data_IF_278454783318
#
_entry.id   IF_278454783318
#
_cell.length_a   1.000
_cell.length_b   1.000
_cell.length_c   1.000
_cell.angle_alpha   90.00
_cell.angle_beta   90.00
_cell.angle_gamma   90.00
#
_symmetry.space_group_name_H-M   'P 1'
#
loop_
_entity.id
_entity.type
_entity.pdbx_description
1 polymer ?
#
# COMPACT_ATOMS: atom_id res chain seq x y z
N UNK A 1 -7.35 19.84 -11.76
CA UNK A 1 -7.85 18.53 -11.72
C UNK A 1 -7.05 17.69 -11.99
N UNK A 2 -6.57 17.47 -13.30
CA UNK A 2 -5.28 16.71 -13.59
C UNK A 2 -4.29 16.44 -12.68
N UNK A 3 -4.37 17.40 -11.71
CA UNK A 3 -2.60 17.40 -10.76
C UNK A 3 -3.05 16.51 -9.59
N UNK A 4 -4.17 16.74 -9.41
CA UNK A 4 -4.38 16.19 -7.81
C UNK A 4 -5.06 14.14 -7.99
N UNK A 5 -5.71 13.97 -9.59
CA UNK A 5 -5.66 12.86 -9.94
C UNK A 5 -4.43 11.85 -9.86
N UNK A 6 -3.50 12.14 -10.56
CA UNK A 6 -2.22 12.01 -11.01
C UNK A 6 -1.62 11.60 -9.41
N UNK A 7 -2.09 13.04 -8.28
CA UNK A 7 -0.78 12.83 -7.28
C UNK A 7 -0.94 11.49 -6.30
N UNK A 8 -2.52 11.04 -6.27
CA UNK A 8 -3.60 10.55 -5.86
C UNK A 8 -2.86 8.97 -6.07
N UNK A 9 -2.85 8.67 -7.76
CA UNK A 9 -2.50 7.58 -8.38
C UNK A 9 -1.09 7.31 -8.00
N UNK A 10 -0.18 8.16 -7.91
CA UNK A 10 1.26 8.03 -7.84
C UNK A 10 1.73 7.47 -6.08
N UNK A 11 0.39 7.64 -5.06
CA UNK A 11 0.60 8.09 -3.96
C UNK A 11 0.35 6.78 -3.81
N UNK A 12 -0.83 5.91 -4.06
CA UNK A 12 -1.90 4.89 -4.26
C UNK A 12 -0.32 3.40 -4.59
N UNK A 13 0.16 4.02 -5.51
CA UNK A 13 0.79 2.98 -6.40
C UNK A 13 2.56 2.89 -5.49
N UNK A 14 2.44 3.92 -4.35
CA UNK A 14 3.60 4.39 -3.72
C UNK A 14 3.43 3.40 -2.71
N UNK A 15 2.30 3.22 -2.10
CA UNK A 15 1.90 2.94 -0.67
C UNK A 15 1.69 1.07 -1.31
N UNK A 16 1.06 0.69 -2.44
CA UNK A 16 1.25 -0.76 -2.63
C UNK A 16 2.70 -1.28 -3.12
N UNK A 17 3.53 -0.37 -3.58
CA UNK A 17 4.83 -1.04 -3.86
C UNK A 17 5.48 -1.33 -2.51
N UNK A 18 5.67 -0.21 -1.32
CA UNK A 18 6.16 -0.43 -0.39
C UNK A 18 5.39 -1.63 0.44
N UNK A 19 4.07 -1.42 0.50
CA UNK A 19 3.62 -2.59 0.87
C UNK A 19 4.58 -4.03 0.08
N UNK A 20 4.13 -4.24 -0.73
CA UNK A 20 4.94 -5.72 -1.12
C UNK A 20 6.11 -5.93 -1.02
N UNK A 21 6.92 -4.82 -0.95
CA UNK A 21 8.14 -5.24 -0.84
C UNK A 21 8.38 -5.74 0.98
N UNK A 22 7.46 -5.05 1.61
CA UNK A 22 7.22 -5.43 3.06
C UNK A 22 6.85 -7.16 3.31
N UNK A 23 6.17 -7.28 2.72
CA UNK A 23 5.48 -8.78 2.27
C UNK A 23 6.48 -9.66 1.53
N UNK A 24 7.21 -9.23 0.36
CA UNK A 24 8.13 -10.52 0.28
C UNK A 24 9.73 -10.47 1.32
N UNK A 25 9.61 -9.57 2.20
CA UNK A 25 10.89 -9.58 3.15
C UNK A 25 10.80 -11.00 3.65
N UNK A 26 12.03 -12.00 3.69
CA UNK A 26 12.03 -13.43 4.09
C UNK A 26 11.25 -14.43 3.42
N UNK A 27 10.65 -14.07 2.05
CA UNK A 27 9.40 -15.01 1.44
C UNK A 27 10.66 -15.65 -0.25
N UNK A 28 10.66 -16.13 -0.45
CA UNK A 28 11.21 -16.81 -2.35
C UNK A 28 10.56 -15.29 -3.30
N UNK A 29 10.07 -14.62 -3.13
CA UNK A 29 9.25 -14.16 -4.46
C UNK A 29 10.09 -12.55 -4.75
N UNK A 30 10.52 -12.90 -5.61
CA UNK A 30 11.56 -12.33 -6.62
C UNK A 30 10.96 -11.27 -7.43
N UNK A 31 9.92 -11.25 -8.02
CA UNK A 31 9.14 -9.71 -8.84
C UNK A 31 7.42 -10.52 -8.59
N UNK A 32 6.72 -9.40 -8.86
CA UNK A 32 5.21 -9.28 -8.11
C UNK A 32 4.51 -8.58 -9.70
N UNK A 33 4.01 -8.97 -10.42
CA UNK A 33 3.54 -8.77 -12.00
C UNK A 33 2.22 -8.05 -11.56
N UNK A 34 2.25 -6.53 -12.19
CA UNK A 34 0.42 -6.02 -12.33
C UNK A 34 -0.59 -7.46 -13.06
N UNK A 35 -1.55 -7.68 -13.00
CA UNK A 35 -2.31 -8.28 -13.95
C UNK A 35 -3.38 -7.89 -14.30
N UNK A 36 -3.54 -7.39 -15.44
CA UNK A 36 -4.72 -6.29 -16.40
C UNK A 36 -4.83 -6.66 -17.98
N UNK A 37 -5.80 -6.25 -17.97
CA UNK A 37 -5.43 -6.41 -20.25
C UNK A 37 -4.29 -5.31 -20.57
N UNK A 38 -3.40 -4.35 -19.85
CA UNK A 38 -2.23 -3.75 -20.16
C UNK A 38 -1.19 -4.86 -20.28
N UNK A 39 -1.47 -5.75 -19.18
CA UNK A 39 -0.25 -6.94 -18.61
C UNK A 39 -0.23 -7.70 -19.87
N UNK A 40 1.62 -8.24 -19.77
CA UNK A 40 2.02 -9.07 -20.63
C UNK A 40 2.07 -10.40 -20.25
N UNK A 41 0.93 -10.35 -18.62
CA UNK A 41 0.83 -11.46 -18.41
C UNK A 41 -0.90 -11.74 -18.31
N UNK A 42 -0.94 -12.64 -19.34
CA UNK A 42 -2.29 -13.40 -19.91
C UNK A 42 -3.08 -14.15 -18.95
N UNK A 43 -2.12 -15.13 -18.01
CA UNK A 43 -2.69 -15.92 -17.33
C UNK A 43 -2.18 -16.34 -15.84
N UNK A 44 -2.39 -15.92 -14.88
CA UNK A 44 -2.10 -16.51 -13.90
C UNK A 44 -2.72 -18.02 -12.94
N UNK A 45 -2.27 -18.61 -12.01
CA UNK A 45 -2.85 -19.95 -11.67
C UNK A 45 -2.79 -19.04 -10.08
N UNK A 46 -3.53 -19.62 -9.50
CA UNK A 46 -4.05 -19.16 -7.69
C UNK A 46 -2.70 -19.49 -7.17
N UNK A 47 -1.57 -20.37 -7.55
CA UNK A 47 -0.49 -20.79 -6.62
C UNK A 47 0.42 -19.35 -6.51
N UNK A 48 0.28 -18.50 -7.51
CA UNK A 48 0.82 -17.25 -7.50
C UNK A 48 -0.03 -15.81 -7.48
N UNK A 49 -1.22 -15.84 -7.45
CA UNK A 49 -1.71 -14.97 -6.99
C UNK A 49 -1.73 -14.51 -5.92
N UNK A 50 -1.10 -13.47 -5.31
CA UNK A 50 -0.73 -13.04 -3.98
C UNK A 50 -2.16 -11.63 -3.91
N UNK A 51 -3.05 -11.62 -4.51
CA UNK A 51 -3.49 -10.26 -4.28
C UNK A 51 -4.50 -10.70 -2.71
N UNK A 52 -5.19 -11.39 -2.23
CA UNK A 52 -6.30 -11.68 -1.66
C UNK A 52 -5.52 -11.16 -0.47
N UNK A 53 -4.39 -11.37 -0.33
CA UNK A 53 -3.03 -11.61 1.01
C UNK A 53 -2.44 -10.17 1.03
N UNK A 54 -2.32 -9.54 -0.06
CA UNK A 54 -2.07 -8.07 -0.29
C UNK A 54 -3.35 -7.10 0.34
N UNK A 55 -4.00 -7.33 -0.69
CA UNK A 55 -5.41 -6.41 0.07
C UNK A 55 -5.45 -6.61 1.17
N UNK A 56 -5.67 -8.07 2.36
CA UNK A 56 -5.98 -8.07 3.73
C UNK A 56 -5.35 -7.24 4.34
N UNK A 57 -3.67 -7.23 3.99
CA UNK A 57 -2.61 -6.51 4.94
C UNK A 57 -2.94 -4.85 4.72
N UNK A 58 -2.90 -4.66 3.09
CA UNK A 58 -3.01 -3.36 3.47
C UNK A 58 -3.99 -2.65 3.71
N UNK A 59 -5.36 -3.26 4.16
CA UNK A 59 -6.38 -2.97 4.92
C UNK A 59 -6.47 -3.15 6.40
N UNK A 60 -5.53 -3.95 6.62
CA UNK A 60 -4.92 -4.15 8.25
C UNK A 60 -4.36 -2.67 8.43
N UNK A 61 -3.26 -2.86 7.72
CA UNK A 61 -2.14 -1.39 7.58
C UNK A 61 -3.06 -0.21 8.00
N UNK A 62 -3.91 0.23 7.12
CA UNK A 62 -4.94 1.52 7.17
C UNK A 62 -5.60 1.30 8.04
N UNK A 63 -6.18 0.42 8.73
CA UNK A 63 -6.71 0.22 10.05
C UNK A 63 -6.02 0.78 11.28
N UNK A 64 -4.45 0.40 11.29
CA UNK A 64 -3.66 0.70 13.14
C UNK A 64 -3.14 2.21 12.19
N UNK A 65 -3.12 1.96 11.27
CA UNK A 65 -2.70 3.41 11.05
C UNK A 65 -3.94 4.70 11.63
N UNK A 66 -5.13 4.26 11.17
CA UNK A 66 -6.32 4.84 11.97
C UNK A 66 -6.62 4.95 12.89
N UNK A 67 -6.65 3.75 13.33
CA UNK A 67 -6.29 3.36 15.53
C UNK A 67 -5.86 3.52 16.12
N UNK A 68 -4.38 4.61 15.24
CA UNK A 68 -3.49 4.74 16.06
C UNK A 68 -4.21 6.49 16.84
N UNK A 69 -3.77 6.86 17.26
CA UNK A 69 -4.37 8.57 18.02
C UNK A 69 -3.01 9.27 17.73
N UNK A 70 -3.26 10.15 16.67
CA UNK A 70 -2.29 11.08 16.14
C UNK A 70 -1.96 11.55 17.60
N UNK A 71 -0.29 11.59 18.36
CA UNK A 71 -0.08 12.36 19.10
C UNK A 71 -0.48 13.43 19.20
N UNK A 72 -1.20 13.70 20.08
CA UNK A 72 -1.76 15.27 20.67
C UNK A 72 -0.19 16.60 20.67
N UNK A 73 -0.02 16.95 19.89
CA UNK A 73 0.41 18.19 19.61
C UNK A 73 0.15 18.96 20.51
N UNK A 74 1.06 18.85 22.05
CA UNK A 74 1.10 19.65 22.99
C UNK A 74 1.81 20.99 22.64
N UNK A 75 1.42 21.87 21.69
CA UNK A 75 1.58 23.17 21.82
C UNK A 75 1.01 23.75 23.24
N UNK A 76 2.03 23.38 23.72
CA UNK A 76 1.88 24.83 25.31
C UNK A 76 2.20 26.10 24.85
N UNK A 77 0.67 26.93 24.43
CA UNK A 77 1.12 28.28 24.64
C UNK A 77 0.92 28.53 25.72
N UNK A 78 2.57 28.91 26.02
CA UNK A 78 2.92 29.66 27.18
C UNK A 78 2.13 31.14 27.14
N UNK A 79 1.25 31.47 27.65
CA UNK A 79 0.78 33.30 27.66
C UNK A 79 2.22 33.55 28.69
N UNK A 80 2.66 34.90 28.16
CA UNK A 80 2.99 35.80 28.99
C UNK A 80 3.03 37.31 28.06
#
# INVERSE_FOLDING_TARGET
>A
VVNDQSKLQNELYGKITAFLKKYAEGSDLQVVMKYDQTSDVLFGGPGIDISKDVIKGLNEEFKNEKSSPVKADTAKVSKK
#
